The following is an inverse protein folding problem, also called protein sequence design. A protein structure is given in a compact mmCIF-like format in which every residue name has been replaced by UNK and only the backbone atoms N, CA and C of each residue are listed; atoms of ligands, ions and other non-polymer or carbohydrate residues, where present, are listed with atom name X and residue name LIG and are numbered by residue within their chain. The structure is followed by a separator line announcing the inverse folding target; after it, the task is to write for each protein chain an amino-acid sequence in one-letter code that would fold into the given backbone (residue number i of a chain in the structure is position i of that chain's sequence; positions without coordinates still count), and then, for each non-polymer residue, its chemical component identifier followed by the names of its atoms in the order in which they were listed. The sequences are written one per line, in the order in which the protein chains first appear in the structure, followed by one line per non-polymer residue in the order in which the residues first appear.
data_IF_979208291315
#
_entry.id   IF_979208291315
#
_cell.length_a   1.000
_cell.length_b   1.000
_cell.length_c   1.000
_cell.angle_alpha   90.00
_cell.angle_beta   90.00
_cell.angle_gamma   90.00
#
_symmetry.space_group_name_H-M   'P 1'
#
loop_
_entity.id
_entity.type
_entity.pdbx_description
1 polymer ?
#
# COMPACT_ATOMS: atom_id res chain seq x y z
N UNK A 1 -12.73 -36.59 42.08
CA UNK A 1 -11.56 -36.61 43.21
C UNK A 1 -11.40 -35.71 43.72
N UNK A 2 -11.26 -36.69 44.93
CA UNK A 2 -11.31 -35.32 46.44
C UNK A 2 -9.93 -34.87 46.39
N UNK A 3 -9.80 -33.38 46.09
CA UNK A 3 -9.08 -32.50 46.51
C UNK A 3 -7.91 -32.78 47.54
N UNK A 4 -8.79 -33.76 48.49
CA UNK A 4 -7.76 -34.31 49.70
C UNK A 4 -6.96 -35.25 49.65
N UNK A 5 -6.50 -36.13 48.42
CA UNK A 5 -6.07 -36.99 47.82
C UNK A 5 -4.71 -36.50 47.13
N UNK A 6 -4.78 -35.56 46.61
CA UNK A 6 -3.54 -35.11 46.21
C UNK A 6 -2.05 -34.80 46.74
N UNK A 7 -1.47 -35.53 46.47
CA UNK A 7 0.09 -35.14 47.18
C UNK A 7 0.44 -33.89 47.68
N UNK A 8 1.06 -33.19 48.23
CA UNK A 8 1.68 -31.63 48.10
C UNK A 8 2.30 -31.26 47.44
N UNK A 9 3.29 -32.89 46.20
CA UNK A 9 4.15 -31.83 45.29
C UNK A 9 3.30 -32.25 43.92
N UNK A 10 1.78 -32.64 43.60
CA UNK A 10 1.18 -32.36 42.95
C UNK A 10 -0.12 -31.41 42.71
N UNK A 11 0.07 -30.77 44.27
CA UNK A 11 0.07 -29.35 44.72
C UNK A 11 0.75 -28.43 44.18
N UNK A 12 1.83 -28.42 44.50
CA UNK A 12 2.84 -27.85 43.81
C UNK A 12 2.68 -27.32 42.59
N UNK A 13 2.86 -28.22 41.92
CA UNK A 13 3.20 -28.40 39.65
C UNK A 13 1.68 -27.82 39.99
N UNK A 14 0.24 -28.09 40.41
CA UNK A 14 -0.54 -27.66 40.37
C UNK A 14 -0.64 -26.23 40.22
N UNK A 15 0.00 -25.36 41.75
CA UNK A 15 -0.05 -24.26 41.68
C UNK A 15 1.20 -23.11 40.75
N UNK A 16 2.23 -24.20 40.73
CA UNK A 16 3.15 -23.93 39.31
C UNK A 16 2.18 -23.48 38.05
N UNK A 17 1.30 -24.66 37.55
CA UNK A 17 0.72 -24.64 36.12
C UNK A 17 -0.34 -23.10 36.26
N UNK A 18 -1.15 -23.45 37.33
CA UNK A 18 -1.86 -22.54 37.45
C UNK A 18 -1.61 -20.68 37.71
N UNK A 19 -0.05 -20.46 38.13
CA UNK A 19 0.76 -19.71 37.97
C UNK A 19 1.05 -19.14 36.84
N UNK A 20 1.23 -20.42 36.14
CA UNK A 20 1.91 -20.15 34.47
C UNK A 20 0.56 -19.80 33.78
N UNK A 21 -0.47 -20.53 33.81
CA UNK A 21 -1.66 -19.96 33.17
C UNK A 21 -1.90 -18.47 33.49
N UNK A 22 -2.00 -18.42 34.83
CA UNK A 22 -2.59 -16.54 34.73
C UNK A 22 -1.53 -15.73 34.10
N UNK A 23 -0.30 -15.78 34.43
CA UNK A 23 0.76 -14.60 33.22
C UNK A 23 0.16 -14.78 32.09
N UNK A 24 -0.37 -16.01 31.38
CA UNK A 24 -0.88 -16.30 30.11
C UNK A 24 -2.19 -15.48 30.03
N UNK A 25 -2.86 -15.28 30.40
CA UNK A 25 -4.10 -15.05 30.48
C UNK A 25 -4.45 -13.32 30.80
N UNK A 26 -4.04 -12.21 31.20
CA UNK A 26 -4.43 -10.92 31.87
C UNK A 26 -3.36 -9.79 31.43
N UNK A 27 -2.51 -10.51 30.77
CA UNK A 27 -1.28 -8.84 30.63
C UNK A 27 -1.09 -8.72 28.86
N UNK A 28 -1.27 -7.18 28.50
CA UNK A 28 -1.03 -7.17 27.25
C UNK A 28 0.39 -6.86 27.83
N UNK A 29 1.58 -7.85 26.63
CA UNK A 29 2.71 -8.03 26.89
C UNK A 29 3.56 -6.88 26.41
N UNK A 30 3.68 -6.02 26.61
CA UNK A 30 4.98 -4.72 26.30
C UNK A 30 5.40 -4.72 25.57
N UNK A 31 6.01 -3.92 24.68
CA UNK A 31 7.06 -4.54 24.03
C UNK A 31 8.64 -4.30 24.36
N UNK A 32 9.74 -5.25 24.46
CA UNK A 32 10.65 -4.78 24.77
C UNK A 32 11.04 -3.46 24.79
N UNK A 33 11.85 -2.87 25.87
CA UNK A 33 12.89 -1.47 26.30
C UNK A 33 13.86 -0.96 24.80
N UNK A 34 14.24 -2.21 24.60
CA UNK A 34 15.61 -1.87 23.71
C UNK A 34 14.63 -1.60 21.98
N UNK A 35 13.33 -2.40 21.92
CA UNK A 35 12.43 -2.14 20.71
C UNK A 35 11.74 -0.92 20.44
N UNK A 36 11.11 -0.69 21.79
CA UNK A 36 10.47 0.81 22.31
C UNK A 36 11.30 1.70 21.66
N UNK A 37 12.22 1.95 22.97
CA UNK A 37 13.08 3.13 22.76
C UNK A 37 13.54 3.17 21.05
N UNK A 38 14.42 2.40 20.58
CA UNK A 38 14.42 2.65 18.92
C UNK A 38 12.96 3.18 18.24
N UNK A 39 11.95 2.85 18.46
CA UNK A 39 10.84 3.20 17.70
C UNK A 39 10.41 4.67 18.25
N UNK A 40 10.86 5.15 19.57
CA UNK A 40 10.73 6.33 19.92
C UNK A 40 11.19 7.46 19.73
N UNK A 41 12.50 6.63 20.25
CA UNK A 41 13.91 8.22 20.66
C UNK A 41 14.43 8.04 19.06
N UNK A 42 14.53 7.25 18.05
CA UNK A 42 15.08 7.81 16.64
C UNK A 42 14.11 8.70 15.92
N UNK A 43 15.06 9.84 15.42
CA UNK A 43 14.47 10.57 14.34
C UNK A 43 13.67 10.13 13.17
N UNK A 44 12.71 10.68 13.09
CA UNK A 44 12.04 9.96 11.72
C UNK A 44 12.92 9.87 10.44
N UNK A 45 13.89 10.46 10.40
CA UNK A 45 15.11 10.90 9.15
C UNK A 45 15.79 9.42 9.66
N UNK A 46 16.68 9.24 10.96
CA UNK A 46 17.31 8.14 11.37
C UNK A 46 16.75 6.86 11.32
N UNK A 47 15.48 7.08 11.46
CA UNK A 47 14.96 5.57 10.66
C UNK A 47 14.41 5.27 9.70
N UNK A 48 14.27 6.12 8.86
CA UNK A 48 13.95 6.36 7.22
C UNK A 48 15.35 5.63 6.75
N UNK A 49 16.41 6.12 7.13
CA UNK A 49 18.02 5.81 6.79
C UNK A 49 18.34 3.79 7.45
N UNK A 50 17.89 3.89 8.96
CA UNK A 50 18.23 2.92 9.43
C UNK A 50 17.27 1.51 8.85
N UNK A 51 15.89 1.59 8.53
CA UNK A 51 15.38 0.83 7.32
C UNK A 51 16.14 0.94 6.15
N UNK A 52 16.03 1.56 5.00
CA UNK A 52 17.73 1.71 4.06
C UNK A 52 18.55 0.74 4.08
N UNK A 53 19.49 0.63 5.37
CA UNK A 53 20.52 0.30 5.33
C UNK A 53 20.16 -1.63 6.09
N UNK A 54 18.79 -1.70 6.92
CA UNK A 54 18.75 -3.05 7.22
C UNK A 54 18.13 -3.59 5.92
N UNK A 55 17.28 -3.33 4.41
CA UNK A 55 16.86 -3.92 3.54
C UNK A 55 18.18 -4.22 2.72
N UNK A 56 19.08 -3.62 3.06
CA UNK A 56 21.03 -4.05 2.04
C UNK A 56 21.29 -5.04 2.89
N UNK A 57 21.32 -5.15 4.05
CA UNK A 57 22.08 -5.96 4.68
C UNK A 57 21.62 -7.14 5.08
N UNK A 58 19.85 -7.87 4.67
CA UNK A 58 19.46 -8.81 4.23
C UNK A 58 19.92 -9.83 2.88
N UNK A 59 20.39 -11.06 3.68
CA UNK A 59 20.44 -12.13 2.65
C UNK A 59 19.80 -12.16 1.44
N UNK A 60 19.98 -12.67 0.29
CA UNK A 60 19.17 -12.67 -0.68
C UNK A 60 18.53 -14.11 -0.49
N UNK A 61 17.26 -14.00 -0.92
CA UNK A 61 16.74 -15.67 -1.02
C UNK A 61 16.11 -15.70 -2.22
N UNK A 62 16.08 -17.15 -2.79
CA UNK A 62 15.44 -17.63 -4.10
C UNK A 62 14.41 -18.64 -3.88
N UNK A 63 12.79 -17.99 -3.58
CA UNK A 63 12.16 -19.11 -3.22
C UNK A 63 11.28 -19.40 -4.34
N UNK A 64 11.36 -18.60 -5.90
CA UNK A 64 10.21 -18.29 -7.09
C UNK A 64 9.55 -17.50 -6.79
N UNK A 65 8.38 -17.87 -6.87
CA UNK A 65 7.04 -16.35 -7.01
C UNK A 65 6.98 -15.77 -5.60
N UNK A 66 7.47 -16.76 -4.48
CA UNK A 66 7.34 -16.67 -2.99
C UNK A 66 8.10 -15.25 -3.00
N UNK A 67 9.45 -14.89 -3.12
CA UNK A 67 10.37 -14.09 -2.96
C UNK A 67 10.53 -13.00 -3.60
N UNK A 68 9.78 -12.99 -4.45
CA UNK A 68 9.91 -12.01 -6.02
C UNK A 68 8.67 -11.32 -5.57
N UNK A 69 9.45 -9.64 -6.47
CA UNK A 69 8.06 -8.82 -5.85
C UNK A 69 7.38 -9.14 -7.39
N UNK A 70 5.71 -8.66 -7.20
CA UNK A 70 5.31 -8.35 -8.37
C UNK A 70 5.23 -7.42 -8.94
N UNK A 71 4.67 -7.18 -10.02
CA UNK A 71 4.82 -6.08 -11.18
C UNK A 71 3.95 -6.07 -11.88
N UNK A 72 3.39 -4.50 -12.75
CA UNK A 72 2.61 -4.53 -14.08
C UNK A 72 3.24 -4.89 -15.34
N UNK A 73 2.30 -5.67 -16.37
CA UNK A 73 2.95 -5.60 -17.52
C UNK A 73 2.77 -4.09 -18.03
N UNK A 74 4.26 -3.87 -18.46
CA UNK A 74 4.57 -2.53 -19.61
C UNK A 74 3.52 -1.91 -20.21
N UNK A 75 3.10 -2.44 -21.07
CA UNK A 75 1.76 -2.08 -22.06
C UNK A 75 0.53 -1.98 -21.50
N UNK A 76 -0.09 -2.27 -20.59
CA UNK A 76 -0.86 -1.59 -19.71
C UNK A 76 -0.31 -0.36 -18.43
N UNK A 77 0.54 0.08 -18.43
CA UNK A 77 1.02 1.15 -17.53
C UNK A 77 0.46 1.93 -18.23
N UNK A 78 0.52 2.64 -19.75
CA UNK A 78 -0.16 4.15 -20.49
C UNK A 78 -1.26 3.86 -19.85
N UNK A 79 -2.51 2.99 -20.22
CA UNK A 79 -3.79 2.54 -19.71
C UNK A 79 -4.13 2.73 -18.70
N UNK A 80 -3.59 2.23 -17.72
CA UNK A 80 -4.11 2.09 -16.17
C UNK A 80 -3.61 3.69 -15.90
N UNK A 81 -2.70 4.19 -16.31
CA UNK A 81 -2.22 6.04 -16.33
C UNK A 81 -3.18 6.58 -16.37
N UNK A 82 -3.73 6.47 -17.66
CA UNK A 82 -4.96 7.48 -18.50
C UNK A 82 -5.94 7.06 -18.15
N UNK A 83 -6.62 5.77 -17.35
CA UNK A 83 -8.08 5.57 -16.86
C UNK A 83 -7.75 5.70 -15.06
N UNK A 84 -6.82 5.93 -14.52
CA UNK A 84 -6.94 6.65 -13.26
C UNK A 84 -5.33 6.35 -12.69
N UNK A 85 -5.02 7.64 -13.31
CA UNK A 85 -3.38 8.01 -12.33
C UNK A 85 -3.36 7.58 -10.53
N UNK A 86 -4.37 7.54 -9.86
CA UNK A 86 -4.50 7.19 -8.64
C UNK A 86 -4.56 5.53 -8.25
N UNK A 87 -5.55 4.90 -9.44
CA UNK A 87 -5.47 3.10 -9.34
C UNK A 87 -4.45 2.95 -9.67
N UNK A 88 -3.17 3.01 -10.86
CA UNK A 88 -1.57 2.98 -11.07
C UNK A 88 -0.94 2.96 -9.51
N UNK A 89 -1.41 4.24 -8.58
CA UNK A 89 0.28 4.99 -7.84
C UNK A 89 -0.97 3.90 -6.51
N UNK A 90 -1.53 3.50 -6.51
CA UNK A 90 -2.05 2.41 -5.65
C UNK A 90 -1.73 1.46 -5.56
N UNK A 91 -1.64 0.62 -6.59
CA UNK A 91 -1.27 -0.68 -7.06
C UNK A 91 0.38 -0.36 -6.76
N UNK A 92 0.59 0.45 -7.32
CA UNK A 92 2.61 0.29 -6.97
C UNK A 92 2.90 0.55 -5.41
N UNK A 93 1.84 1.12 -4.66
CA UNK A 93 2.43 1.00 -3.43
C UNK A 93 1.82 0.04 -2.43
N UNK A 94 0.37 -0.91 -2.75
CA UNK A 94 0.43 -1.78 -2.58
C UNK A 94 1.67 -3.17 -2.74
N UNK A 95 2.27 -2.95 -3.84
CA UNK A 95 3.60 -4.02 -4.53
C UNK A 95 4.76 -3.48 -3.35
N UNK A 96 4.90 -2.12 -3.07
CA UNK A 96 5.94 -1.74 -2.66
C UNK A 96 5.67 -2.17 -0.72
N UNK A 97 4.68 -2.53 -0.12
CA UNK A 97 4.35 -2.81 1.04
C UNK A 97 4.36 -4.18 0.68
N UNK A 98 3.50 -4.92 -0.19
CA UNK A 98 4.07 -6.44 0.11
C UNK A 98 5.58 -6.74 0.05
N UNK A 99 6.64 -5.78 -0.87
CA UNK A 99 8.22 -6.27 -0.67
C UNK A 99 8.23 -5.73 0.65
N UNK A 100 8.55 -5.11 1.89
CA UNK A 100 8.84 -4.89 2.93
C UNK A 100 8.08 -5.90 3.62
N UNK A 101 7.15 -6.81 3.54
CA UNK A 101 6.74 -8.11 3.66
C UNK A 101 7.72 -9.05 3.35
N UNK A 102 8.15 -9.26 2.41
CA UNK A 102 8.97 -9.81 2.00
C UNK A 102 10.68 -9.91 2.34
N UNK A 103 10.64 -8.52 2.81
CA UNK A 103 11.94 -8.37 3.54
C UNK A 103 12.01 -8.17 5.15
N UNK A 104 11.07 -8.94 5.37
CA UNK A 104 11.08 -9.17 7.06
C UNK A 104 11.45 -10.44 6.69
N UNK A 105 10.42 -11.15 6.02
CA UNK A 105 10.41 -12.69 6.02
C UNK A 105 11.84 -13.23 5.82
N UNK A 106 12.89 -12.27 4.61
CA UNK A 106 14.00 -12.72 4.42
C UNK A 106 14.70 -12.63 5.79
N UNK A 107 14.04 -11.58 6.58
CA UNK A 107 15.78 -11.34 7.83
C UNK A 107 14.83 -12.57 8.70
N UNK A 108 13.66 -13.31 8.71
CA UNK A 108 12.96 -14.24 9.66
C UNK A 108 14.12 -15.25 9.14
N UNK A 109 13.98 -15.55 7.77
CA UNK A 109 14.51 -16.65 7.22
C UNK A 109 15.91 -17.15 7.69
N UNK A 110 16.60 -15.69 7.80
CA UNK A 110 18.13 -15.84 8.37
C UNK A 110 18.65 -15.91 9.89
N UNK A 111 17.07 -15.22 10.64
CA UNK A 111 17.38 -16.24 12.19
C UNK A 111 16.93 -17.37 12.24
N UNK A 112 16.19 -17.84 11.18
CA UNK A 112 15.63 -19.09 11.14
C UNK A 112 16.89 -20.07 11.23
N UNK A 113 17.67 -20.07 9.99
CA UNK A 113 19.00 -20.54 9.42
C UNK A 113 19.88 -20.24 10.72
N UNK A 114 20.04 -19.28 11.49
CA UNK A 114 21.34 -19.45 12.21
C UNK A 114 20.92 -20.03 13.66
N UNK A 115 19.84 -19.69 14.30
CA UNK A 115 18.72 -20.86 15.34
C UNK A 115 19.21 -22.47 14.87
N UNK A 116 19.24 -22.64 13.61
CA UNK A 116 18.64 -24.08 13.40
C UNK A 116 20.22 -24.70 13.35
N UNK A 117 21.45 -23.79 12.94
CA UNK A 117 22.50 -23.87 13.15
C UNK A 117 22.48 -24.70 14.59
N UNK A 118 22.67 -23.91 15.31
CA UNK A 118 22.98 -23.72 16.36
C UNK A 118 22.19 -25.13 17.14
N UNK A 119 20.73 -25.45 16.77
CA UNK A 119 20.60 -26.61 17.27
C UNK A 119 20.65 -28.01 16.96
N UNK A 120 21.63 -27.49 15.69
CA UNK A 120 21.84 -28.86 14.82
C UNK A 120 23.00 -29.69 15.43
N UNK A 121 24.16 -28.47 15.95
CA UNK A 121 25.44 -28.83 16.33
C UNK A 121 25.33 -29.12 18.12
N UNK A 122 23.95 -28.14 18.43
CA UNK A 122 24.37 -28.24 19.92
C UNK A 122 25.12 -27.10 20.85
N UNK A 123 24.23 -26.90 21.54
CA UNK A 123 24.72 -25.24 22.47
C UNK A 123 25.94 -25.47 23.18
N UNK A 124 27.19 -25.34 22.62
CA UNK A 124 28.34 -25.06 23.17
C UNK A 124 29.42 -24.00 24.12
N UNK A 125 29.63 -24.09 24.59
CA UNK A 125 30.18 -23.12 25.71
C UNK A 125 30.94 -22.10 24.39
N UNK A 126 30.71 -20.57 23.88
CA UNK A 126 31.09 -20.13 23.49
C UNK A 126 30.44 -19.17 22.29
N UNK A 127 29.04 -19.54 22.46
CA UNK A 127 27.47 -19.60 21.14
C UNK A 127 26.70 -18.58 22.01
N UNK A 128 27.49 -17.48 23.03
CA UNK A 128 26.90 -16.42 23.95
C UNK A 128 26.83 -15.13 22.43
N UNK A 129 28.19 -15.26 21.33
CA UNK A 129 28.15 -14.01 20.74
C UNK A 129 27.34 -14.07 19.49
N UNK A 130 27.39 -15.23 19.16
CA UNK A 130 26.16 -15.92 18.10
C UNK A 130 24.76 -15.69 18.74
N UNK A 131 24.51 -16.09 19.43
CA UNK A 131 22.63 -15.65 20.39
C UNK A 131 22.72 -14.18 20.44
N UNK A 132 23.64 -13.22 21.18
CA UNK A 132 23.55 -11.72 20.65
C UNK A 132 23.39 -11.60 19.68
N UNK A 133 24.41 -11.95 18.82
CA UNK A 133 23.78 -11.78 17.44
C UNK A 133 22.52 -11.87 16.50
N UNK A 134 21.75 -13.03 16.91
CA UNK A 134 20.89 -13.40 16.44
C UNK A 134 19.82 -12.35 17.08
N UNK A 135 20.42 -12.52 18.55
CA UNK A 135 18.87 -11.63 19.39
C UNK A 135 18.93 -9.91 19.07
N UNK A 136 19.65 -9.48 18.35
CA UNK A 136 20.24 -8.14 17.68
C UNK A 136 19.78 -8.10 16.28
N UNK A 137 19.71 -9.49 15.50
CA UNK A 137 18.71 -9.16 14.27
C UNK A 137 17.47 -9.32 14.79
N UNK A 138 16.78 -10.48 15.25
CA UNK A 138 15.69 -9.95 15.49
C UNK A 138 14.84 -8.91 16.17
N UNK A 139 15.82 -7.94 17.00
CA UNK A 139 15.47 -6.65 17.36
C UNK A 139 15.32 -5.75 16.06
N UNK A 140 16.50 -6.05 15.60
CA UNK A 140 16.15 -5.17 14.38
C UNK A 140 14.88 -5.64 13.18
N UNK A 141 14.92 -6.52 13.16
CA UNK A 141 13.70 -7.14 12.25
C UNK A 141 12.37 -6.62 12.89
N UNK A 142 12.12 -6.74 14.36
CA UNK A 142 10.82 -6.21 14.80
C UNK A 142 10.95 -4.84 14.91
N UNK A 143 11.65 -3.84 14.80
CA UNK A 143 11.93 -2.47 14.75
C UNK A 143 11.54 -2.37 12.83
N UNK A 144 12.22 -2.78 12.07
CA UNK A 144 11.53 -2.67 10.47
C UNK A 144 10.59 -2.99 10.31
N UNK A 145 9.67 -4.03 11.19
CA UNK A 145 8.05 -4.87 10.72
C UNK A 145 7.59 -3.32 11.55
N UNK A 146 7.24 -3.41 12.80
CA UNK A 146 6.60 -2.15 13.42
C UNK A 146 6.81 -0.80 12.66
N UNK A 147 7.98 -0.22 12.49
CA UNK A 147 8.34 1.08 11.59
C UNK A 147 7.63 1.24 10.56
N UNK A 148 7.67 -0.07 9.39
CA UNK A 148 7.52 -0.16 8.20
C UNK A 148 5.62 -0.22 7.97
N UNK A 149 4.86 -0.77 9.43
CA UNK A 149 3.66 -0.23 9.67
C UNK A 149 3.68 0.79 9.52
N UNK A 150 3.72 1.56 10.72
CA UNK A 150 3.61 2.76 10.77
C UNK A 150 3.58 3.73 9.42
N UNK A 151 4.71 3.51 8.72
CA UNK A 151 5.19 4.29 7.65
C UNK A 151 3.70 3.89 6.89
N UNK A 152 3.38 2.35 6.38
CA UNK A 152 2.30 2.02 5.76
C UNK A 152 1.13 2.99 6.13
N UNK A 153 0.72 3.52 7.08
CA UNK A 153 -0.36 3.65 7.98
C UNK A 153 -0.51 5.65 7.46
N UNK A 154 1.23 6.07 8.01
CA UNK A 154 1.03 7.56 7.40
C UNK A 154 0.97 7.46 5.91
N UNK A 155 1.53 6.42 4.83
CA UNK A 155 1.16 6.49 3.46
C UNK A 155 -0.13 6.88 3.30
N UNK A 156 -1.26 5.75 3.88
CA UNK A 156 -2.80 5.79 3.81
C UNK A 156 -3.85 7.06 4.52
N UNK A 157 -3.29 7.52 4.87
CA UNK A 157 -3.90 8.41 5.77
C UNK A 157 -3.36 9.92 4.89
N UNK A 158 -1.88 10.19 4.18
CA UNK A 158 -1.90 10.66 3.05
C UNK A 158 -3.12 10.32 2.01
N UNK A 159 -2.98 9.38 1.70
CA UNK A 159 -3.89 9.21 0.09
C UNK A 159 -5.41 9.15 0.82
N UNK A 160 -5.65 9.00 1.98
CA UNK A 160 -7.14 9.66 2.44
C UNK A 160 -7.36 11.29 2.08
N UNK A 161 -6.14 12.21 2.72
CA UNK A 161 -6.48 13.30 2.60
C UNK A 161 -6.30 13.53 1.22
N UNK A 162 -5.58 13.21 0.43
CA UNK A 162 -6.08 13.47 -0.98
C UNK A 162 -7.27 13.15 -1.66
N UNK A 163 -7.75 11.94 -1.44
CA UNK A 163 -9.20 11.45 -2.28
C UNK A 163 -10.04 12.29 -1.76
N UNK A 164 -10.38 13.00 -0.27
CA UNK A 164 -11.25 13.00 0.31
C UNK A 164 -11.42 14.98 -0.26
N UNK A 165 -10.55 15.14 -1.04
CA UNK A 165 -10.60 16.56 -2.50
C UNK A 165 -11.19 17.60 -0.81
N UNK A 166 -10.78 17.88 0.11
CA UNK A 166 -10.81 18.72 1.54
C UNK A 166 -10.78 20.60 0.95
N UNK A 167 -11.50 21.11 1.49
CA UNK A 167 -12.14 22.59 0.74
C UNK A 167 -10.27 23.06 1.63
N UNK A 168 -9.68 24.04 0.35
CA UNK A 168 -8.28 25.10 0.17
C UNK A 168 -8.07 25.20 1.73
N UNK A 169 -8.96 25.83 2.31
CA UNK A 169 -8.83 26.48 4.31
C UNK A 169 -8.08 25.48 5.18
N UNK A 170 -8.94 24.28 4.58
CA UNK A 170 -8.30 22.87 5.65
C UNK A 170 -7.19 22.13 4.94
N UNK A 171 -6.92 22.20 3.70
CA UNK A 171 -5.66 21.66 3.02
C UNK A 171 -4.15 21.40 3.73
N UNK A 172 -3.92 22.31 4.62
CA UNK A 172 -2.80 22.24 5.29
C UNK A 172 -3.22 22.20 6.86
N UNK A 173 -3.80 21.68 7.35
CA UNK A 173 -3.73 21.62 8.74
C UNK A 173 -3.21 20.49 8.90
N UNK A 174 -2.13 20.63 9.87
CA UNK A 174 -1.27 19.74 10.52
C UNK A 174 -1.93 19.22 11.32
N UNK A 175 -2.12 18.18 11.07
CA UNK A 175 -3.21 17.54 12.82
C UNK A 175 -2.80 16.64 13.39
N UNK A 176 -1.80 17.46 14.38
CA UNK A 176 -0.81 16.83 15.44
C UNK A 176 -2.00 15.93 15.77
N UNK A 177 -1.80 13.74 15.97
CA UNK A 177 -2.09 13.02 15.99
C UNK A 177 -2.36 13.02 18.01
N UNK A 178 -3.58 13.47 18.21
CA UNK A 178 -3.67 14.08 20.01
C UNK A 178 -5.00 13.05 20.31
N UNK A 179 -5.58 12.48 19.56
CA UNK A 179 -6.49 11.46 19.79
C UNK A 179 -5.71 9.94 20.51
N UNK A 180 -6.49 9.24 21.58
CA UNK A 180 -5.76 7.90 21.16
C UNK A 180 -6.21 6.92 20.64
N UNK A 181 -6.79 6.84 19.63
CA UNK A 181 -6.82 6.35 18.22
C UNK A 181 -6.47 6.67 16.93
N UNK A 182 -5.54 6.24 16.65
CA UNK A 182 -4.69 6.67 15.39
C UNK A 182 -5.76 6.71 13.96
N UNK A 183 -6.22 8.23 14.12
CA UNK A 183 -7.76 8.00 12.88
C UNK A 183 -6.70 9.05 12.07
N UNK A 184 -7.60 9.15 10.83
CA UNK A 184 -6.54 9.58 9.89
C UNK A 184 -6.98 10.94 9.81
N UNK A 185 -7.69 11.98 10.69
CA UNK A 185 -7.92 13.21 11.16
C UNK A 185 -8.55 12.72 12.56
N UNK A 186 -8.17 14.28 13.44
CA UNK A 186 -7.98 14.36 14.42
C UNK A 186 -9.48 14.92 14.70
N UNK A 187 -10.22 14.73 15.66
CA UNK A 187 -11.74 15.06 16.19
C UNK A 187 -11.84 16.61 16.21
N UNK A 188 -10.99 17.51 16.37
CA UNK A 188 -10.92 18.47 15.95
C UNK A 188 -10.99 19.07 14.56
N UNK A 189 -9.93 17.87 13.51
CA UNK A 189 -9.76 18.77 12.66
C UNK A 189 -11.23 18.10 11.52
N UNK A 190 -11.68 17.24 11.82
CA UNK A 190 -13.02 16.56 11.55
C UNK A 190 -13.73 17.38 11.58
N UNK A 191 -13.76 18.76 12.59
CA UNK A 191 -15.05 19.71 12.73
C UNK A 191 -14.78 20.51 12.19
N UNK A 192 -13.19 20.69 11.66
CA UNK A 192 -13.12 22.21 10.73
C UNK A 192 -13.35 21.98 9.98
N UNK A 193 -13.14 20.47 9.07
CA UNK A 193 -13.35 20.13 7.23
C UNK A 193 -14.82 20.52 7.43
N UNK A 194 -15.66 19.92 8.31
CA UNK A 194 -17.45 20.33 8.17
C UNK A 194 -17.70 21.92 8.12
N UNK A 195 -17.10 22.31 8.73
CA UNK A 195 -17.50 23.72 9.01
C UNK A 195 -16.71 24.74 7.54
N UNK A 196 -16.10 24.47 7.08
CA UNK A 196 -15.72 24.78 5.55
C UNK A 196 -15.85 23.80 4.54
N UNK A 197 -16.85 22.85 4.74
CA UNK A 197 -17.28 22.18 3.72
C UNK A 197 -18.55 23.29 3.77
N UNK A 198 -19.61 23.45 4.64
CA UNK A 198 -20.76 23.88 4.88
C UNK A 198 -20.79 25.46 4.24
N UNK A 199 -19.27 26.05 5.02
CA UNK A 199 -19.26 27.16 4.77
C UNK A 199 -19.26 27.61 3.23
N UNK A 200 -18.30 26.81 2.67
CA UNK A 200 -18.49 26.96 1.12
C UNK A 200 -19.65 26.42 0.23
N UNK A 201 -20.40 25.77 0.80
CA UNK A 201 -21.74 25.06 0.36
C UNK A 201 -22.59 26.42 0.90
N UNK A 202 -22.67 26.81 1.88
CA UNK A 202 -23.49 28.19 2.04
C UNK A 202 -23.03 29.80 0.40
N UNK A 203 -21.52 30.01 0.33
CA UNK A 203 -21.02 30.67 -0.04
C UNK A 203 -21.54 29.98 -1.68
N UNK A 204 -21.69 28.92 -1.86
CA UNK A 204 -21.88 28.13 -3.54
C UNK A 204 -23.39 28.88 -3.92
N UNK A 205 -24.34 28.61 -2.64
CA UNK A 205 -25.50 29.11 -2.62
C UNK A 205 -26.15 30.45 -2.86
N UNK A 206 -24.94 31.23 -1.97
CA UNK A 206 -25.41 32.71 -1.88
C UNK A 206 -24.52 33.11 -3.23
N UNK A 207 -23.38 32.76 -3.91
CA UNK A 207 -22.60 33.41 -5.64
C UNK A 207 -24.01 32.50 -6.17
N UNK A 208 -24.35 31.36 -6.68
CA UNK A 208 -25.47 30.65 -7.44
C UNK A 208 -26.15 31.60 -8.37
N UNK A 209 -26.24 32.70 -8.04
CA UNK A 209 -27.51 33.20 -8.12
C UNK A 209 -28.16 33.49 -9.59
N UNK A 210 -27.46 33.20 -10.36
CA UNK A 210 -27.38 33.21 -11.65
C UNK A 210 -27.30 31.80 -12.78
N UNK A 211 -27.97 30.89 -12.34
CA UNK A 211 -28.34 30.41 -13.74
C UNK A 211 -29.45 29.55 -13.68
N UNK A 212 -30.40 30.40 -13.91
CA UNK A 212 -32.06 29.54 -14.73
C UNK A 212 -31.98 30.54 -15.94
N UNK A 213 -32.07 30.38 -16.66
CA UNK A 213 -32.85 30.71 -18.39
C UNK A 213 -32.73 29.94 -19.06
N UNK A 214 -33.30 28.25 -18.97
CA UNK A 214 -33.04 27.79 -20.15
C UNK A 214 -35.06 27.01 -19.68
N UNK A 215 -36.29 27.98 -20.21
CA UNK A 215 -37.31 27.57 -19.88
C UNK A 215 -37.89 26.55 -21.26
N UNK A 216 -38.17 25.47 -20.67
CA UNK A 216 -38.73 24.66 -21.44
C UNK A 216 -40.17 24.86 -20.39
N UNK A 217 -41.09 25.41 -21.28
CA UNK A 217 -42.70 25.02 -21.46
C UNK A 217 -43.03 25.25 -22.91
N UNK A 218 -42.81 24.14 -23.80
CA UNK A 218 -43.73 24.80 -25.17
C UNK A 218 -44.39 23.73 -26.12
N UNK A 219 -45.57 23.22 -25.33
CA UNK A 219 -46.46 22.18 -26.25
C UNK A 219 -46.54 23.36 -27.55
N UNK A 220 -46.09 22.64 -28.23
CA UNK A 220 -46.77 22.70 -29.56
C UNK A 220 -47.18 21.80 -30.64
N UNK A 221 -48.33 21.56 -30.80
CA UNK A 221 -49.38 20.29 -31.34
C UNK A 221 -48.91 20.70 -32.79
N UNK A 222 -48.28 19.69 -33.67
CA UNK A 222 -48.84 19.42 -34.88
C UNK A 222 -49.09 17.99 -35.25
N UNK A 223 -49.91 17.64 -35.29
CA UNK A 223 -50.62 15.71 -35.91
C UNK A 223 -51.67 16.50 -36.65
N UNK A 224 -50.43 16.25 -38.07
CA UNK A 224 -52.01 15.90 -39.37
C UNK A 224 -50.90 16.20 -40.32
N UNK A 225 -50.26 15.61 -41.41
CA UNK A 225 -50.98 14.46 -42.07
C UNK A 225 -49.99 13.88 -43.22
N UNK A 226 -50.35 12.68 -43.86
CA UNK A 226 -49.10 11.70 -44.70
C UNK A 226 -49.59 11.78 -46.04
N UNK A 227 -48.54 11.57 -46.79
CA UNK A 227 -49.14 11.57 -47.89
C UNK A 227 -47.78 10.81 -49.14
N UNK A 228 -48.41 9.16 -49.06
CA UNK A 228 -47.81 8.25 -50.04
C UNK A 228 -46.50 8.82 -51.15
N UNK A 229 -45.95 7.78 -51.10
CA UNK A 229 -45.54 6.56 -52.16
C UNK A 229 -44.02 7.06 -52.70
N UNK A 230 -43.39 6.14 -53.27
CA UNK A 230 -42.97 6.01 -54.77
C UNK A 230 -41.20 6.00 -54.63
N UNK A 231 -40.72 4.39 -54.47
CA UNK A 231 -39.61 4.08 -55.18
C UNK A 231 -38.78 4.99 -56.14
N UNK A 232 -37.57 5.60 -56.49
CA UNK A 232 -36.89 5.36 -57.60
C UNK A 232 -35.14 5.10 -57.30
N UNK A 233 -34.76 3.70 -57.65
CA UNK A 233 -32.95 4.45 -57.88
C UNK A 233 -33.12 5.54 -59.16
N UNK A 234 -31.91 5.94 -58.73
CA UNK A 234 -31.04 6.19 -59.31
C UNK A 234 -29.54 6.84 -59.39
N UNK A 235 -28.43 5.72 -59.36
CA UNK A 235 -27.43 6.30 -60.35
C UNK A 235 -26.70 7.84 -60.54
N UNK A 236 -25.67 8.38 -60.02
CA UNK A 236 -24.81 8.75 -61.11
C UNK A 236 -23.93 9.02 -59.31
N UNK A 237 -22.63 8.12 -59.36
CA UNK A 237 -21.65 7.95 -60.53
C UNK A 237 -20.13 8.99 -60.26
N UNK A 238 -19.62 8.75 -58.96
CA UNK A 238 -18.25 9.45 -59.39
C UNK A 238 -17.50 8.40 -58.17
N UNK A 239 -16.63 7.50 -58.73
CA UNK A 239 -15.03 6.20 -58.82
C UNK A 239 -14.50 7.31 -59.57
N UNK A 240 -13.24 8.21 -58.49
CA UNK A 240 -11.83 7.95 -58.77
C UNK A 240 -10.81 7.05 -58.04
N UNK A 241 -10.39 6.05 -58.22
CA UNK A 241 -9.35 5.52 -58.02
C UNK A 241 -8.35 5.88 -59.33
N UNK A 242 -6.77 6.16 -58.80
CA UNK A 242 -6.37 6.39 -60.00
C UNK A 242 -4.37 5.96 -58.92
N UNK A 243 -3.45 5.55 -59.92
CA UNK A 243 -3.03 4.15 -59.21
C UNK A 243 -1.27 4.52 -58.99
N UNK A 244 -0.45 3.78 -58.41
CA UNK A 244 0.74 3.35 -58.29
C UNK A 244 1.56 4.01 -59.60
N UNK A 245 3.11 4.53 -59.45
CA UNK A 245 4.11 3.82 -59.93
C UNK A 245 5.83 4.36 -58.81
N UNK A 246 6.60 3.69 -59.20
CA UNK A 246 7.31 2.29 -58.48
C UNK A 246 8.32 2.96 -57.89
N UNK A 247 8.85 2.04 -57.48
CA UNK A 247 10.65 1.52 -56.29
C UNK A 247 11.77 1.77 -57.52
N UNK A 248 12.81 1.97 -56.59
CA UNK A 248 14.22 1.29 -56.52
C UNK A 248 14.85 0.66 -55.59
N UNK A 249 15.17 -0.52 -56.06
CA UNK A 249 16.22 -1.48 -55.60
C UNK A 249 17.80 -0.57 -55.30
N UNK A 250 18.51 -1.06 -54.36
CA UNK A 250 19.47 -1.46 -54.48
C UNK A 250 20.61 -2.10 -53.65
N UNK A 251 20.52 -3.39 -53.55
CA UNK A 251 21.27 -4.36 -52.81
C UNK A 251 22.60 -4.48 -52.83
N UNK A 252 23.17 -4.34 -51.74
CA UNK A 252 24.42 -4.67 -51.15
C UNK A 252 25.61 -5.49 -52.68
N UNK A 253 27.03 -5.47 -52.46
CA UNK A 253 27.25 -6.29 -52.01
C UNK A 253 29.11 -6.08 -51.23
N UNK A 254 29.01 -7.61 -50.01
CA UNK A 254 30.35 -8.07 -49.55
C UNK A 254 31.62 -7.25 -50.24
N UNK A 255 32.25 -7.30 -49.26
CA UNK A 255 33.30 -8.37 -48.73
C UNK A 255 34.47 -7.94 -47.71
N UNK A 256 34.43 -8.98 -46.37
CA UNK A 256 35.73 -10.24 -45.87
C UNK A 256 36.84 -8.65 -45.50
N UNK A 257 36.85 -9.21 -44.17
CA UNK A 257 37.93 -9.50 -43.22
C UNK A 257 39.59 -9.20 -43.42
N UNK A 258 39.71 -8.59 -42.26
CA UNK A 258 41.23 -9.02 -41.44
C UNK A 258 41.57 -8.29 -40.39
N UNK A 259 42.55 -9.02 -39.77
CA UNK A 259 43.14 -8.58 -38.32
C UNK A 259 42.70 -7.35 -37.02
#
# INVERSE_FOLDING_TARGET
MDINELSTQQIQELLELARRVRIQEEDDTELPEAIFEDLETTSKTTMEKNLKRFTKDIRSYSGGKWTQSGAINKEFIPELKKRSMDVHTAIQARYKDADKLRQAGRAATEIYEDLQFIISRGIESGDEDTLANILERARRLAVFSFGSGKAIDHDTKETIRKTLRLPAAVRYIDIEDEDDKDLAFSTEAVKEIFDARYQESIERKASGGYRSYGSRPGFNSNRGKPFYRGARKSFFGKHHHNPSRPKEYNTDPDHTTNQ
#
